data_IF_614754965521
#
_entry.id   IF_614754965521
#
_cell.length_a   1.000
_cell.length_b   1.000
_cell.length_c   1.000
_cell.angle_alpha   90.00
_cell.angle_beta   90.00
_cell.angle_gamma   90.00
#
_symmetry.space_group_name_H-M   'P 1'
#
loop_
_entity.id
_entity.type
_entity.pdbx_description
1 polymer ?
#
# COMPACT_ATOMS: atom_id res chain seq x y z
N UNK A 1 0.09 -50.65 13.63
CA UNK A 1 0.80 -50.76 13.02
C UNK A 1 1.71 -51.35 14.00
N UNK A 2 2.43 -52.54 13.65
CA UNK A 2 3.73 -52.77 14.65
C UNK A 2 5.33 -52.13 13.76
N UNK A 3 5.87 -51.53 14.97
CA UNK A 3 6.67 -50.79 14.10
C UNK A 3 8.07 -51.63 13.21
N UNK A 4 8.20 -52.67 14.11
CA UNK A 4 9.19 -53.85 13.38
C UNK A 4 8.92 -54.83 12.54
N UNK A 5 7.34 -55.33 12.29
CA UNK A 5 7.06 -55.86 11.25
C UNK A 5 5.92 -55.66 9.91
N UNK A 6 5.63 -54.18 10.35
CA UNK A 6 4.41 -53.66 10.11
C UNK A 6 3.05 -54.26 9.98
N UNK A 7 2.72 -55.48 10.26
CA UNK A 7 1.18 -56.04 11.09
C UNK A 7 0.35 -55.55 11.81
N UNK A 8 -0.66 -55.35 11.64
CA UNK A 8 -2.08 -54.83 12.39
C UNK A 8 -2.00 -55.67 13.95
N UNK A 9 -2.04 -55.21 14.69
CA UNK A 9 -2.14 -54.91 16.02
C UNK A 9 -3.31 -54.29 16.56
N UNK A 10 -4.70 -54.97 17.12
CA UNK A 10 -5.50 -54.45 18.15
C UNK A 10 -5.00 -53.69 19.14
N UNK A 11 -4.78 -53.07 19.98
CA UNK A 11 -5.01 -52.46 21.23
C UNK A 11 -6.47 -51.85 21.58
N UNK A 12 -6.35 -51.59 23.16
CA UNK A 12 -7.64 -51.56 23.66
C UNK A 12 -7.28 -50.02 23.47
N UNK A 13 -8.80 -48.97 23.69
CA UNK A 13 -8.29 -47.87 22.99
C UNK A 13 -7.49 -46.95 24.18
N UNK A 14 -7.74 -47.59 25.34
CA UNK A 14 -6.73 -46.71 26.55
C UNK A 14 -5.26 -47.40 26.72
N UNK A 15 -5.15 -48.33 26.28
CA UNK A 15 -3.49 -49.37 26.42
C UNK A 15 -2.42 -48.02 26.35
N UNK A 16 -1.48 -47.86 26.97
CA UNK A 16 -0.65 -47.25 27.27
C UNK A 16 0.87 -47.71 28.18
N UNK A 17 2.06 -48.19 27.32
CA UNK A 17 3.16 -48.71 28.11
C UNK A 17 3.64 -49.36 26.65
N UNK A 18 4.64 -50.68 27.65
CA UNK A 18 5.11 -51.41 26.68
C UNK A 18 4.74 -52.48 26.56
N UNK A 19 4.67 -52.57 24.75
CA UNK A 19 4.05 -54.02 24.48
C UNK A 19 4.77 -54.78 23.53
N UNK A 20 5.06 -55.99 23.69
CA UNK A 20 5.63 -56.76 22.65
C UNK A 20 4.99 -57.11 21.47
N UNK A 21 5.10 -57.03 20.23
CA UNK A 21 4.46 -57.64 19.25
C UNK A 21 4.00 -59.34 19.05
N UNK A 22 2.49 -59.45 19.19
CA UNK A 22 2.57 -61.51 19.13
C UNK A 22 2.77 -61.86 17.74
N UNK A 23 3.49 -61.10 16.84
CA UNK A 23 4.08 -61.58 15.23
C UNK A 23 5.36 -61.31 15.03
N UNK A 24 6.22 -60.53 15.52
CA UNK A 24 7.50 -60.53 15.19
C UNK A 24 8.60 -60.46 16.61
N UNK A 25 7.82 -60.73 18.27
CA UNK A 25 8.16 -60.43 19.42
C UNK A 25 8.89 -59.23 19.85
N UNK A 26 9.44 -58.24 19.10
CA UNK A 26 9.45 -56.96 19.22
C UNK A 26 8.69 -56.19 20.12
N UNK A 27 9.75 -55.22 21.21
CA UNK A 27 9.30 -54.52 21.94
C UNK A 27 8.95 -53.30 21.64
N UNK A 28 7.62 -52.48 21.33
CA UNK A 28 7.77 -51.23 21.48
C UNK A 28 6.90 -50.43 22.36
N UNK A 29 7.03 -48.99 22.73
CA UNK A 29 6.42 -48.50 23.44
C UNK A 29 5.01 -47.77 23.14
N UNK A 30 4.06 -47.63 23.63
CA UNK A 30 2.53 -47.10 22.69
C UNK A 30 2.36 -46.39 24.12
N UNK A 31 2.13 -44.77 23.56
CA UNK A 31 1.67 -43.94 24.52
C UNK A 31 -0.13 -43.25 23.89
N UNK A 32 -1.13 -43.76 24.38
CA UNK A 32 -1.90 -42.70 24.13
C UNK A 32 -1.80 -41.43 24.55
N UNK A 33 -0.96 -40.57 24.01
CA UNK A 33 -1.36 -39.12 24.46
C UNK A 33 -2.86 -38.31 24.42
N UNK A 34 -2.80 -38.53 26.25
CA UNK A 34 -4.08 -37.44 26.64
C UNK A 34 -4.84 -36.58 25.63
N UNK A 35 -4.00 -36.10 24.73
CA UNK A 35 -4.32 -34.82 23.89
C UNK A 35 -5.04 -34.86 22.94
N UNK A 36 -6.48 -36.08 22.99
CA UNK A 36 -7.21 -35.60 21.47
C UNK A 36 -8.85 -35.63 22.13
N UNK A 37 -8.80 -35.17 23.59
CA UNK A 37 -10.17 -35.00 23.89
C UNK A 37 -10.52 -33.86 24.38
N UNK A 38 -10.08 -32.53 23.62
CA UNK A 38 -10.64 -31.62 23.71
C UNK A 38 -11.18 -30.64 22.59
N UNK A 39 -11.81 -31.15 21.76
CA UNK A 39 -12.97 -30.06 20.68
C UNK A 39 -13.80 -29.03 21.80
N UNK A 40 -12.97 -27.81 21.43
CA UNK A 40 -13.37 -26.74 22.04
C UNK A 40 -11.91 -25.71 22.38
N UNK A 41 -12.08 -25.21 21.08
CA UNK A 41 -11.03 -23.61 21.24
C UNK A 41 -9.53 -23.69 21.36
N UNK A 42 -8.82 -24.01 20.55
CA UNK A 42 -7.85 -23.90 20.27
C UNK A 42 -7.35 -22.21 20.45
N UNK A 43 -6.94 -21.38 21.31
CA UNK A 43 -6.22 -20.60 21.82
C UNK A 43 -5.34 -20.57 20.81
N UNK A 44 -4.82 -19.75 19.74
CA UNK A 44 -4.13 -19.56 19.68
C UNK A 44 -3.00 -18.72 20.39
N UNK A 45 -2.59 -19.16 21.26
CA UNK A 45 -1.51 -18.23 22.14
C UNK A 45 -0.24 -18.10 20.88
N UNK A 46 -0.20 -16.33 20.45
CA UNK A 46 1.22 -16.08 20.17
C UNK A 46 2.16 -16.15 20.58
N UNK A 47 2.69 -17.01 20.80
CA UNK A 47 4.29 -17.36 21.59
C UNK A 47 5.37 -15.62 20.90
N UNK A 48 5.41 -15.04 21.29
CA UNK A 48 5.69 -13.81 21.11
C UNK A 48 7.66 -13.62 21.23
N UNK A 49 7.65 -14.80 22.32
CA UNK A 49 9.48 -15.15 22.10
C UNK A 49 10.04 -15.79 21.19
N UNK A 50 9.18 -16.33 20.45
CA UNK A 50 9.54 -17.44 19.10
C UNK A 50 9.71 -16.87 18.07
N UNK A 51 9.42 -15.30 17.86
CA UNK A 51 9.75 -14.42 16.57
C UNK A 51 10.89 -13.96 16.47
N UNK A 52 11.89 -14.30 15.40
CA UNK A 52 13.10 -14.23 14.98
C UNK A 52 13.28 -12.18 15.48
N UNK A 53 13.98 -11.57 15.71
CA UNK A 53 14.32 -10.04 15.71
C UNK A 53 14.22 -9.50 14.09
N UNK A 54 15.08 -10.17 13.51
CA UNK A 54 14.76 -10.06 11.94
C UNK A 54 13.29 -9.34 11.69
N UNK A 55 12.57 -10.64 11.60
CA UNK A 55 11.14 -10.77 11.11
C UNK A 55 10.51 -9.46 11.54
N UNK A 56 10.14 -9.57 13.09
CA UNK A 56 9.92 -8.22 13.64
C UNK A 56 10.13 -7.01 12.95
N UNK A 57 11.82 -6.24 12.89
CA UNK A 57 12.21 -5.06 12.11
C UNK A 57 11.58 -5.26 10.66
N UNK A 58 11.34 -6.14 9.97
CA UNK A 58 10.74 -6.01 8.60
C UNK A 58 9.57 -6.32 8.94
N UNK A 59 8.90 -6.73 9.54
CA UNK A 59 7.31 -6.15 9.53
C UNK A 59 7.17 -4.63 10.56
N UNK A 60 7.92 -4.04 11.33
CA UNK A 60 8.29 -2.88 11.35
C UNK A 60 7.96 -2.18 10.14
N UNK A 61 9.10 -2.10 8.98
CA UNK A 61 9.51 -1.53 7.91
C UNK A 61 8.67 -1.66 6.93
N UNK A 62 7.46 -2.74 6.93
CA UNK A 62 6.25 -2.70 6.12
C UNK A 62 5.16 -1.91 6.53
N UNK A 63 4.91 -2.32 8.38
CA UNK A 63 3.70 -1.44 8.66
C UNK A 63 4.31 0.56 8.33
N UNK A 64 5.43 1.38 8.91
CA UNK A 64 5.68 2.20 8.25
C UNK A 64 5.31 2.74 7.16
N UNK A 65 6.40 1.93 6.13
CA UNK A 65 5.97 2.16 4.72
C UNK A 65 4.26 2.08 4.43
N UNK A 66 3.13 1.07 4.96
CA UNK A 66 1.60 1.20 4.83
C UNK A 66 1.17 2.90 5.39
N UNK A 67 1.75 2.91 6.83
CA UNK A 67 1.16 4.05 6.99
C UNK A 67 1.40 5.76 6.23
N UNK A 68 3.11 5.66 5.74
CA UNK A 68 3.47 6.83 5.25
C UNK A 68 2.80 6.73 3.79
N UNK A 69 2.36 5.61 2.99
CA UNK A 69 1.90 5.57 1.96
C UNK A 69 0.18 6.16 2.24
N UNK A 70 -0.49 5.51 3.71
CA UNK A 70 -2.00 5.85 3.35
C UNK A 70 -1.67 7.76 3.81
N UNK A 71 -0.47 7.97 4.27
CA UNK A 71 -0.62 9.44 4.98
C UNK A 71 -0.45 10.36 3.27
N UNK A 72 0.37 9.74 2.44
CA UNK A 72 0.63 10.15 0.91
C UNK A 72 -0.70 10.11 0.22
N UNK A 73 -1.63 9.50 0.50
CA UNK A 73 -2.69 8.94 -0.04
C UNK A 73 -4.05 9.57 0.29
N UNK A 74 -3.94 10.15 1.66
CA UNK A 74 -4.81 11.08 2.13
C UNK A 74 -4.31 12.98 2.38
N UNK A 75 -3.22 13.07 1.91
CA UNK A 75 -2.43 14.39 1.77
C UNK A 75 -3.69 14.89 0.86
N UNK A 76 -3.91 16.13 1.55
CA UNK A 76 -4.35 17.21 1.03
C UNK A 76 -4.00 18.79 1.44
N UNK A 77 -3.29 19.53 0.84
CA UNK A 77 -3.20 19.48 -0.54
C UNK A 77 -2.22 18.80 -1.01
N UNK A 78 -1.52 17.96 -2.26
CA UNK A 78 -0.25 17.49 -2.62
C UNK A 78 0.44 18.86 -3.21
N UNK A 79 0.08 20.22 -3.33
CA UNK A 79 0.68 21.25 -4.03
C UNK A 79 0.40 21.76 -4.06
N UNK A 80 1.23 23.48 -3.10
CA UNK A 80 0.40 24.43 -2.83
C UNK A 80 1.32 25.31 -3.26
N UNK A 81 0.60 26.94 -4.03
CA UNK A 81 1.40 27.66 -4.92
C UNK A 81 1.46 28.94 -3.73
N UNK A 82 2.14 29.44 -3.03
CA UNK A 82 1.95 30.82 -2.75
C UNK A 82 1.96 31.94 -3.85
N UNK A 83 1.10 33.27 -4.00
CA UNK A 83 1.70 34.12 -4.33
C UNK A 83 1.16 35.75 -3.61
N UNK A 84 1.16 36.56 -3.89
CA UNK A 84 0.99 37.87 -3.48
C UNK A 84 -0.44 37.73 -2.17
N UNK A 85 -1.01 37.33 -3.79
CA UNK A 85 -2.82 37.73 -2.87
C UNK A 85 -3.12 36.53 -2.57
N UNK A 86 -2.52 35.52 -1.86
CA UNK A 86 -3.07 34.49 -1.55
C UNK A 86 -2.59 32.41 -1.52
N UNK A 87 -2.94 31.80 -1.65
CA UNK A 87 -2.53 30.13 -2.05
C UNK A 87 -3.19 29.24 -2.92
N UNK A 88 -2.74 29.10 -3.91
CA UNK A 88 -3.71 27.78 -4.64
C UNK A 88 -3.27 26.63 -4.09
N UNK A 89 -4.59 25.58 -3.47
CA UNK A 89 -3.90 24.74 -3.14
C UNK A 89 -4.39 23.31 -4.07
N UNK A 90 -3.82 23.03 -4.47
CA UNK A 90 -3.79 21.59 -5.90
C UNK A 90 -3.61 20.20 -5.11
N UNK A 91 -5.14 19.68 -4.82
CA UNK A 91 -5.25 18.22 -4.59
C UNK A 91 -5.33 17.55 -5.71
N UNK A 92 -5.30 15.84 -5.66
CA UNK A 92 -5.76 14.88 -6.20
C UNK A 92 -7.06 15.20 -7.17
N UNK A 93 -7.87 16.04 -6.72
CA UNK A 93 -9.07 16.10 -7.29
C UNK A 93 -9.90 17.41 -7.17
N UNK A 94 -9.24 18.19 -6.48
CA UNK A 94 -9.46 19.83 -6.41
C UNK A 94 -8.94 20.64 -6.42
N UNK A 95 -8.94 21.94 -6.85
CA UNK A 95 -8.51 23.06 -6.35
C UNK A 95 -9.21 23.81 -5.65
N UNK A 96 -8.62 24.29 -4.43
CA UNK A 96 -8.45 25.11 -3.48
C UNK A 96 -8.17 26.69 -3.61
N UNK A 97 -8.90 27.54 -3.51
CA UNK A 97 -8.23 29.19 -3.55
C UNK A 97 -8.46 29.63 -2.78
N UNK A 98 -7.71 30.13 -2.29
CA UNK A 98 -7.74 30.81 -0.57
C UNK A 98 -7.00 32.16 -0.95
N UNK A 99 -7.33 33.36 -1.36
CA UNK A 99 -7.19 34.64 -1.51
C UNK A 99 -6.84 35.46 0.22
N UNK A 100 -5.69 36.06 0.22
CA UNK A 100 -5.93 37.04 1.42
C UNK A 100 -6.98 38.39 1.67
N UNK A 101 -7.35 38.66 0.36
CA UNK A 101 -8.88 39.40 0.65
C UNK A 101 -9.59 38.87 -0.76
N UNK A 102 -10.27 38.45 -0.36
CA UNK A 102 -11.99 38.28 -0.93
C UNK A 102 -12.30 39.64 -2.03
N UNK A 103 -11.56 39.41 -2.92
CA UNK A 103 -11.47 40.91 -4.02
C UNK A 103 -12.26 40.49 -5.33
N UNK A 104 -12.56 39.17 -5.28
CA UNK A 104 -13.23 38.88 -6.83
C UNK A 104 -14.30 37.31 -6.50
N UNK A 105 -14.24 37.36 -5.25
CA UNK A 105 -15.40 36.29 -4.93
C UNK A 105 -15.10 34.55 -5.39
N UNK A 106 -13.97 34.49 -5.77
CA UNK A 106 -13.08 33.42 -5.88
C UNK A 106 -12.47 32.54 -5.05
N UNK A 107 -12.92 32.47 -4.11
CA UNK A 107 -12.43 31.55 -2.47
C UNK A 107 -13.51 30.42 -2.52
N UNK A 108 -12.78 29.59 -2.61
CA UNK A 108 -13.65 28.00 -2.52
C UNK A 108 -12.74 27.09 -3.42
N UNK A 109 -13.83 26.01 -3.14
CA UNK A 109 -12.88 24.56 -3.23
C UNK A 109 -13.76 23.86 -4.20
N UNK A 110 -13.16 23.44 -5.51
CA UNK A 110 -13.85 23.40 -7.13
C UNK A 110 -13.36 22.07 -7.33
N UNK A 111 -13.87 21.46 -7.86
CA UNK A 111 -13.60 20.30 -8.97
C UNK A 111 -13.02 20.68 -9.91
N UNK A 112 -11.56 19.80 -10.40
CA UNK A 112 -10.90 20.16 -11.92
C UNK A 112 -12.04 19.88 -12.80
N UNK A 113 -13.02 19.27 -12.82
CA UNK A 113 -13.87 18.73 -14.20
C UNK A 113 -14.84 20.26 -14.02
N UNK A 114 -15.60 20.76 -12.92
CA UNK A 114 -16.60 21.65 -13.16
C UNK A 114 -15.62 22.93 -12.71
N UNK A 115 -14.58 23.07 -12.70
CA UNK A 115 -13.57 24.31 -13.09
C UNK A 115 -13.57 24.34 -15.23
N UNK A 116 -12.96 23.63 -15.19
CA UNK A 116 -12.91 23.08 -17.01
C UNK A 116 -13.95 23.68 -17.46
N UNK A 117 -15.26 22.73 -17.19
CA UNK A 117 -16.34 23.17 -17.97
C UNK A 117 -16.52 24.84 -17.59
N UNK A 118 -16.59 25.37 -16.68
CA UNK A 118 -16.70 26.57 -16.17
C UNK A 118 -16.10 27.74 -17.56
N UNK A 119 -14.53 27.33 -17.27
CA UNK A 119 -13.80 28.07 -18.18
C UNK A 119 -14.55 27.92 -19.88
N UNK A 120 -14.83 26.68 -20.68
CA UNK A 120 -15.22 26.39 -21.45
C UNK A 120 -15.87 27.12 -21.70
N UNK A 121 -17.53 27.05 -20.75
CA UNK A 121 -18.77 28.22 -21.31
C UNK A 121 -18.26 29.84 -21.14
N UNK A 122 -17.55 29.64 -20.17
CA UNK A 122 -16.73 31.45 -20.65
C UNK A 122 -16.14 31.69 -22.12
N UNK A 123 -15.60 30.78 -21.90
CA UNK A 123 -14.80 30.73 -23.84
C UNK A 123 -15.64 30.91 -25.02
N UNK A 124 -16.72 30.00 -24.86
CA UNK A 124 -17.69 30.23 -25.68
C UNK A 124 -18.91 31.66 -25.58
N UNK A 125 -18.79 31.89 -24.60
CA UNK A 125 -19.76 33.47 -24.38
C UNK A 125 -18.53 34.24 -25.15
N UNK A 126 -17.16 34.59 -24.74
CA UNK A 126 -16.25 35.51 -25.16
C UNK A 126 -16.72 35.29 -27.18
N UNK A 127 -16.38 34.03 -27.82
CA UNK A 127 -16.75 33.50 -28.75
C UNK A 127 -18.33 34.60 -29.62
N UNK A 128 -19.44 33.93 -28.61
CA UNK A 128 -20.72 34.62 -28.83
C UNK A 128 -20.81 36.15 -29.16
N UNK A 129 -19.75 37.15 -28.04
CA UNK A 129 -20.28 38.31 -27.92
C UNK A 129 -19.26 39.01 -28.55
N UNK A 130 -17.82 38.71 -28.13
CA UNK A 130 -16.77 38.87 -29.04
C UNK A 130 -16.16 38.92 -30.64
N UNK A 131 -16.68 37.41 -30.52
CA UNK A 131 -16.32 36.82 -32.29
C UNK A 131 -15.03 36.53 -32.12
N UNK A 132 -14.60 36.28 -30.92
CA UNK A 132 -12.78 35.44 -31.08
C UNK A 132 -13.09 35.08 -29.53
N UNK A 133 -12.44 33.90 -29.16
CA UNK A 133 -11.97 33.30 -27.95
C UNK A 133 -11.46 34.75 -27.06
N UNK A 134 -11.42 34.07 -25.83
CA UNK A 134 -10.73 34.87 -24.66
C UNK A 134 -9.29 34.57 -24.65
N UNK A 135 -8.66 34.73 -24.42
CA UNK A 135 -7.19 35.31 -24.62
C UNK A 135 -6.61 34.39 -23.21
N UNK A 136 -5.67 33.22 -23.28
CA UNK A 136 -5.84 32.56 -22.16
C UNK A 136 -6.51 31.83 -21.53
N UNK A 137 -7.77 31.50 -21.60
CA UNK A 137 -8.55 30.46 -21.35
C UNK A 137 -7.99 29.14 -21.63
N UNK A 138 -8.01 28.89 -22.90
CA UNK A 138 -7.35 27.63 -23.71
C UNK A 138 -6.11 26.78 -22.66
N UNK A 139 -5.36 27.92 -22.51
CA UNK A 139 -4.13 27.41 -21.96
C UNK A 139 -4.46 26.90 -20.30
N UNK A 140 -5.30 27.63 -19.60
CA UNK A 140 -5.90 27.58 -18.37
C UNK A 140 -6.76 25.90 -17.97
N UNK A 141 -7.54 26.01 -19.40
CA UNK A 141 -8.10 24.21 -19.70
C UNK A 141 -7.02 23.22 -19.79
N UNK A 142 -6.19 23.73 -20.50
CA UNK A 142 -4.95 22.73 -20.84
C UNK A 142 -4.47 22.56 -19.24
N UNK A 143 -3.90 23.54 -18.53
CA UNK A 143 -3.30 23.02 -17.82
C UNK A 143 -4.26 22.76 -16.19
N UNK A 144 -5.44 22.58 -16.30
CA UNK A 144 -6.47 21.61 -15.45
C UNK A 144 -6.50 20.11 -15.94
N UNK A 145 -6.67 20.36 -17.15
CA UNK A 145 -6.86 18.77 -17.17
C UNK A 145 -6.04 18.18 -17.29
N UNK A 146 -4.49 19.16 -16.95
CA UNK A 146 -3.24 18.30 -16.93
C UNK A 146 -3.09 17.69 -15.26
N UNK A 147 -3.52 18.59 -14.47
CA UNK A 147 -3.41 18.57 -12.75
C UNK A 147 -4.51 17.43 -12.59
N UNK A 148 -5.96 17.66 -13.09
CA UNK A 148 -6.80 16.32 -13.08
C UNK A 148 -6.19 15.24 -13.66
N UNK A 149 -5.58 14.82 -14.32
CA UNK A 149 -5.30 13.97 -15.23
C UNK A 149 -3.61 13.00 -13.97
N UNK A 150 -2.88 14.09 -13.54
CA UNK A 150 -1.87 14.17 -12.77
C UNK A 150 -2.59 13.24 -11.45
N UNK A 151 -3.44 14.19 -10.75
CA UNK A 151 -4.09 13.74 -9.94
C UNK A 151 -4.62 12.34 -10.05
N UNK A 152 -5.48 11.61 -10.69
CA UNK A 152 -5.97 10.75 -11.12
C UNK A 152 -5.19 9.33 -11.09
N UNK A 153 -4.36 9.96 -12.34
CA UNK A 153 -3.29 8.88 -12.38
C UNK A 153 -2.35 8.70 -10.74
N UNK A 154 -2.04 9.54 -9.44
CA UNK A 154 -1.51 9.44 -8.60
C UNK A 154 -2.13 8.63 -7.72
N UNK A 155 -3.89 8.87 -7.55
CA UNK A 155 -5.24 8.31 -6.61
C UNK A 155 -4.70 7.12 -7.08
N UNK A 156 -4.98 6.80 -8.47
CA UNK A 156 -4.93 5.32 -9.15
C UNK A 156 -3.41 3.94 -8.81
N UNK A 157 -2.41 4.92 -8.68
CA UNK A 157 -1.33 3.84 -8.53
C UNK A 157 -0.98 3.89 -7.31
N UNK A 158 -1.36 4.92 -6.03
CA UNK A 158 -1.79 4.79 -4.48
C UNK A 158 -2.48 4.07 -3.94
N UNK A 159 -3.48 3.65 -4.75
CA UNK A 159 -4.57 2.94 -4.65
C UNK A 159 -3.86 1.28 -4.63
N UNK A 160 -3.09 1.50 -5.94
CA UNK A 160 -2.56 -0.54 -5.93
C UNK A 160 -1.42 -0.33 -5.00
N UNK A 161 -1.04 0.39 -4.86
CA UNK A 161 0.54 0.12 -4.00
C UNK A 161 -0.13 -0.24 -2.64
N UNK A 162 -1.58 0.54 -2.19
CA UNK A 162 -2.16 0.07 -1.06
C UNK A 162 -3.46 -1.34 -0.67
N UNK A 163 -3.36 -1.74 -1.75
CA UNK A 163 -3.80 -2.92 -1.68
C UNK A 163 -2.68 -4.03 -2.03
N UNK A 164 -2.13 -3.84 -2.59
CA UNK A 164 -1.42 -4.57 -2.46
C UNK A 164 0.26 -4.84 -1.54
N UNK A 165 -0.14 -3.90 -0.48
CA UNK A 165 0.34 -3.75 0.67
C UNK A 165 -0.59 -4.65 2.15
N UNK A 166 -1.72 -4.58 1.54
CA UNK A 166 -2.98 -4.98 2.20
C UNK A 166 -2.82 -6.54 2.38
N UNK A 167 -2.51 -6.95 0.61
CA UNK A 167 -2.26 -8.61 0.81
C UNK A 167 -1.05 -9.21 1.68
N UNK A 168 -0.10 -8.30 2.10
CA UNK A 168 1.58 -9.01 2.59
C UNK A 168 0.87 -9.30 3.66
N UNK A 169 -0.04 -8.84 4.93
CA UNK A 169 -0.45 -9.57 6.20
C UNK A 169 -1.09 -10.57 6.32
N UNK A 170 -2.22 -10.55 4.97
CA UNK A 170 -3.20 -11.75 4.77
C UNK A 170 -2.69 -12.91 3.74
N UNK A 171 -1.28 -12.54 3.01
CA UNK A 171 -0.24 -13.94 2.83
C UNK A 171 0.39 -14.55 3.31
N UNK A 172 0.74 -13.53 4.49
CA UNK A 172 2.27 -13.90 5.71
C UNK A 172 1.26 -14.84 6.53
N UNK A 173 0.05 -14.20 7.06
CA UNK A 173 -1.00 -15.21 7.83
C UNK A 173 -1.45 -16.66 7.34
N UNK A 174 -1.87 -16.84 6.12
CA UNK A 174 -2.10 -17.84 5.76
C UNK A 174 -1.12 -18.56 5.53
N UNK A 175 0.37 -18.72 5.17
CA UNK A 175 1.75 -19.05 4.84
C UNK A 175 1.59 -19.62 6.24
N UNK A 176 1.52 -18.79 7.52
CA UNK A 176 2.02 -19.34 8.81
C UNK A 176 1.23 -20.42 9.39
N UNK A 177 -0.47 -20.11 9.10
CA UNK A 177 -1.53 -21.23 9.33
C UNK A 177 -1.15 -22.73 8.64
N UNK A 178 -0.21 -22.51 7.40
CA UNK A 178 0.07 -23.42 6.66
C UNK A 178 0.89 -24.10 7.46
N UNK A 179 2.17 -23.48 7.82
CA UNK A 179 3.00 -24.07 8.71
C UNK A 179 2.97 -24.43 10.21
N UNK A 180 1.91 -24.26 10.64
CA UNK A 180 1.35 -25.09 11.83
C UNK A 180 0.54 -25.35 11.28
N UNK A 181 0.26 -26.49 10.03
CA UNK A 181 -0.85 -27.45 10.17
C UNK A 181 -2.25 -26.92 10.45
N UNK A 182 -2.92 -25.83 10.56
CA UNK A 182 -4.27 -25.38 10.51
C UNK A 182 -5.09 -25.82 9.74
N UNK A 183 -4.49 -24.89 8.63
CA UNK A 183 -4.67 -25.42 6.94
C UNK A 183 -4.38 -26.19 6.17
N UNK A 184 -5.05 -26.79 5.14
CA UNK A 184 -3.86 -28.02 4.39
C UNK A 184 -3.90 -27.30 3.00
N UNK A 185 -2.79 -27.28 2.29
CA UNK A 185 -2.85 -27.01 0.78
C UNK A 185 -1.98 -27.82 0.38
N UNK A 186 -1.86 -27.38 -1.02
CA UNK A 186 -1.07 -27.72 -1.59
C UNK A 186 0.58 -27.31 -1.42
N UNK A 187 1.46 -27.80 -1.30
CA UNK A 187 3.07 -27.49 -1.37
C UNK A 187 3.41 -26.42 -2.34
N UNK A 188 2.77 -26.78 -3.63
CA UNK A 188 3.05 -25.60 -4.56
C UNK A 188 2.29 -24.48 -4.20
N UNK A 189 1.28 -24.45 -3.39
CA UNK A 189 0.52 -22.96 -3.49
C UNK A 189 1.05 -22.19 -2.05
N UNK A 190 1.59 -22.96 -0.88
CA UNK A 190 2.09 -22.71 -0.10
C UNK A 190 3.55 -21.86 -0.48
N UNK A 191 4.51 -22.26 -1.12
CA UNK A 191 5.41 -21.65 -1.99
C UNK A 191 5.02 -20.76 -2.87
N UNK A 192 3.83 -20.61 -3.50
CA UNK A 192 3.80 -19.28 -4.02
C UNK A 192 2.86 -18.59 -3.10
N UNK A 193 2.53 -18.41 -2.40
CA UNK A 193 1.89 -17.56 -1.42
C UNK A 193 2.71 -16.82 -0.43
N UNK A 194 4.04 -17.38 0.20
CA UNK A 194 5.14 -17.18 0.90
C UNK A 194 6.34 -15.92 0.04
N UNK A 195 6.26 -16.87 -1.60
CA UNK A 195 6.80 -15.63 -2.40
C UNK A 195 5.63 -14.58 -3.09
N UNK A 196 4.75 -14.38 -3.01
CA UNK A 196 3.76 -13.90 -3.50
C UNK A 196 4.06 -12.55 -2.52
N UNK A 197 3.31 -12.68 -1.24
CA UNK A 197 3.59 -12.20 0.11
C UNK A 197 4.78 -10.96 0.07
N UNK A 198 5.71 -11.79 -0.39
CA UNK A 198 7.30 -10.89 -0.39
C UNK A 198 7.17 -9.90 -2.00
N UNK A 199 6.75 -10.08 -2.97
CA UNK A 199 6.37 -9.59 -4.12
C UNK A 199 5.48 -8.42 -3.97
N UNK A 200 4.31 -8.99 -3.41
CA UNK A 200 3.59 -7.90 -2.87
C UNK A 200 3.80 -6.36 -2.59
N UNK A 201 4.88 -6.60 -1.54
CA UNK A 201 5.92 -5.21 -0.67
C UNK A 201 6.60 -4.80 -1.80
N UNK A 202 7.20 -5.44 -2.42
CA UNK A 202 8.12 -4.58 -3.58
C UNK A 202 7.64 -3.74 -4.55
N UNK A 203 6.13 -4.54 -5.40
CA UNK A 203 5.41 -4.54 -6.06
C UNK A 203 4.47 -2.49 -5.52
N UNK A 204 3.85 -2.90 -4.37
CA UNK A 204 3.35 -1.54 -3.59
C UNK A 204 4.41 -0.90 -3.65
N UNK A 205 5.97 -0.91 -2.80
CA UNK A 205 6.46 0.24 -3.44
C UNK A 205 6.75 1.15 -4.25
N UNK A 206 6.62 0.16 -5.46
CA UNK A 206 7.09 0.26 -6.83
C UNK A 206 5.89 1.05 -7.40
N UNK A 207 5.02 0.85 -7.34
CA UNK A 207 3.53 1.55 -7.76
C UNK A 207 3.37 3.16 -6.93
N UNK A 208 4.10 3.02 -5.89
CA UNK A 208 3.51 4.18 -4.70
C UNK A 208 4.71 4.89 -5.38
N UNK A 209 6.24 4.54 -5.98
CA UNK A 209 7.41 5.60 -6.53
C UNK A 209 6.97 6.06 -7.68
N UNK A 210 6.12 5.30 -8.66
CA UNK A 210 5.63 5.21 -10.06
C UNK A 210 4.50 6.45 -9.87
N UNK A 211 3.57 6.41 -8.81
CA UNK A 211 2.66 7.62 -8.67
C UNK A 211 3.19 8.69 -8.44
N UNK A 212 4.28 8.81 -7.25
CA UNK A 212 4.99 10.17 -7.34
C UNK A 212 5.64 10.59 -8.24
N UNK A 213 6.41 9.75 -9.47
CA UNK A 213 7.31 10.50 -9.97
C UNK A 213 6.01 10.79 -11.60
N UNK A 214 5.16 9.85 -11.78
CA UNK A 214 4.33 10.38 -12.52
C UNK A 214 3.70 11.84 -12.67
N UNK A 215 3.06 11.97 -11.08
CA UNK A 215 2.15 13.02 -10.83
C UNK A 215 3.48 14.55 -10.85
N UNK A 216 4.45 14.34 -10.79
CA UNK A 216 5.52 15.41 -10.91
C UNK A 216 5.61 15.65 -12.55
N UNK A 217 5.79 14.81 -13.66
CA UNK A 217 5.98 14.56 -14.82
C UNK A 217 4.66 15.55 -15.73
N UNK A 218 3.34 14.37 -15.17
CA UNK A 218 2.16 14.73 -15.87
C UNK A 218 1.47 16.22 -15.02
N UNK A 219 1.83 16.60 -13.86
CA UNK A 219 1.31 17.92 -13.63
C UNK A 219 1.64 18.96 -14.07
N UNK A 220 1.12 19.99 -14.92
CA UNK A 220 1.51 20.65 -15.48
C UNK A 220 2.36 22.22 -14.81
N UNK A 221 3.03 22.63 -15.21
CA UNK A 221 3.99 23.89 -14.47
C UNK A 221 2.80 24.58 -13.82
N UNK A 222 2.43 25.12 -12.66
CA UNK A 222 1.04 26.06 -11.97
C UNK A 222 1.40 27.33 -12.57
N UNK A 223 0.62 27.37 -13.87
CA UNK A 223 0.61 28.76 -14.67
C UNK A 223 -0.31 29.36 -13.29
N UNK A 224 -0.62 30.68 -12.73
CA UNK A 224 -1.32 31.57 -12.03
C UNK A 224 -2.08 31.97 -13.17
N UNK A 225 -3.81 32.48 -12.30
CA UNK A 225 -4.39 32.91 -13.05
C UNK A 225 -4.32 33.77 -14.54
N UNK A 226 -5.33 34.44 -15.31
CA UNK A 226 -4.78 34.78 -16.75
C UNK A 226 -4.13 36.17 -15.81
N UNK A 227 -3.32 36.51 -16.17
CA UNK A 227 -2.12 38.24 -16.26
C UNK A 227 -1.38 38.41 -14.84
N UNK A 228 -1.34 37.10 -14.07
CA UNK A 228 -0.05 37.05 -13.00
C UNK A 228 1.13 36.34 -13.36
N UNK A 229 1.86 37.16 -14.89
CA UNK A 229 3.22 36.05 -15.20
C UNK A 229 3.44 34.54 -14.83
N UNK A 230 4.31 34.30 -15.52
CA UNK A 230 5.12 32.89 -14.97
C UNK A 230 5.52 32.50 -13.66
N UNK A 231 4.64 32.03 -12.96
CA UNK A 231 5.84 31.94 -11.96
C UNK A 231 6.32 30.48 -11.73
N UNK A 232 7.63 30.54 -11.59
CA UNK A 232 9.08 29.69 -11.73
C UNK A 232 7.85 28.40 -10.14
N UNK A 233 7.26 27.85 -10.74
CA UNK A 233 7.07 26.88 -9.74
C UNK A 233 7.96 25.37 -9.74
N UNK A 234 8.79 26.20 -8.29
CA UNK A 234 10.01 25.36 -8.06
C UNK A 234 9.00 23.72 -7.29
N UNK A 235 9.75 22.53 -7.40
CA UNK A 235 9.69 21.42 -6.70
C UNK A 235 9.53 21.56 -5.48
N UNK A 236 9.73 23.08 -4.74
CA UNK A 236 9.38 23.02 -3.30
C UNK A 236 7.81 23.21 -3.18
N UNK A 237 6.72 23.29 -3.74
CA UNK A 237 5.47 23.78 -3.39
C UNK A 237 4.81 22.10 -3.12
N UNK A 238 5.73 21.22 -3.83
CA UNK A 238 4.91 19.80 -2.74
C UNK A 238 5.07 19.59 -1.53
N UNK A 239 3.55 19.22 -0.79
CA UNK A 239 3.86 18.57 0.69
C UNK A 239 4.61 18.20 1.16
N UNK A 240 4.92 18.08 2.48
CA UNK A 240 6.61 17.47 2.91
C UNK A 240 5.88 16.18 2.87
N UNK A 241 4.85 15.56 3.02
CA UNK A 241 4.75 14.08 2.63
C UNK A 241 4.94 13.67 1.67
N UNK A 242 4.79 14.70 0.59
CA UNK A 242 4.91 13.46 -0.75
C UNK A 242 6.72 13.43 -0.91
N UNK A 243 7.38 14.57 -0.38
CA UNK A 243 8.58 14.20 -0.59
C UNK A 243 9.46 12.33 0.31
N UNK A 244 8.78 12.93 1.19
CA UNK A 244 8.89 11.93 2.39
C UNK A 244 8.58 10.60 1.92
N UNK A 245 7.42 10.22 1.35
CA UNK A 245 6.96 9.18 0.54
C UNK A 245 8.00 8.53 -0.55
N UNK A 246 8.32 9.82 -1.33
CA UNK A 246 9.33 9.57 -2.37
C UNK A 246 10.79 8.82 -1.78
N UNK A 247 11.10 9.50 -0.24
CA UNK A 247 12.22 8.68 -0.15
C UNK A 247 12.14 7.03 0.36
N UNK A 248 10.99 7.30 1.02
CA UNK A 248 10.49 6.10 1.89
C UNK A 248 9.98 4.88 0.48
N UNK A 249 9.62 5.18 -0.49
CA UNK A 249 9.46 4.36 -1.62
C UNK A 249 10.43 3.87 -2.21
N UNK A 250 11.62 4.26 -1.88
CA UNK A 250 12.76 4.00 -2.57
C UNK A 250 13.62 3.14 -1.58
N UNK A 251 13.91 3.40 -0.11
CA UNK A 251 14.61 3.32 0.86
C UNK A 251 14.32 2.05 1.26
N UNK A 252 12.63 2.08 1.96
CA UNK A 252 11.97 0.63 2.50
C UNK A 252 12.71 -0.19 2.00
N UNK A 253 12.13 -0.78 0.60
CA UNK A 253 12.09 -1.90 0.03
C UNK A 253 14.01 -2.10 -0.15
N UNK A 254 14.78 -1.20 -0.13
CA UNK A 254 16.13 -1.55 -0.28
C UNK A 254 16.87 -1.66 1.10
N UNK A 255 16.31 -1.39 2.25
CA UNK A 255 16.77 -1.96 3.55
C UNK A 255 16.22 -3.08 4.06
N UNK A 256 14.55 -3.38 3.58
CA UNK A 256 13.81 -4.35 3.75
C UNK A 256 14.94 -5.83 2.69
N UNK A 257 15.25 -5.47 2.10
CA UNK A 257 15.85 -6.57 1.20
C UNK A 257 17.11 -6.60 1.78
N UNK A 258 18.24 -6.21 2.31
CA UNK A 258 19.31 -5.92 2.73
C UNK A 258 19.13 -6.78 4.06
N UNK A 259 17.89 -6.70 4.82
CA UNK A 259 18.07 -7.20 6.18
C UNK A 259 18.51 -9.18 5.73
N UNK A 260 17.65 -9.52 4.56
CA UNK A 260 17.82 -10.66 4.31
C UNK A 260 19.62 -11.29 3.81
N UNK A 261 19.86 -10.39 3.74
CA UNK A 261 21.61 -10.59 4.31
C UNK A 261 22.30 -10.95 5.09
N UNK A 262 21.79 -10.45 6.21
CA UNK A 262 22.21 -10.72 7.58
C UNK A 262 22.47 -11.64 7.90
N UNK A 263 23.23 -12.25 8.93
CA UNK A 263 23.91 -14.00 9.30
C UNK A 263 22.71 -14.17 9.98
N UNK A 264 21.79 -15.22 10.59
CA UNK A 264 21.31 -15.36 11.90
C UNK A 264 22.34 -16.05 11.85
N UNK A 265 23.00 -15.62 13.14
CA UNK A 265 23.25 -16.53 14.61
C UNK A 265 22.68 -17.12 15.18
N UNK A 266 22.56 -18.24 15.19
CA UNK A 266 21.16 -19.85 15.41
C UNK A 266 21.96 -20.05 16.75
#
# INVERSE_FOLDING_TARGET
>A
LCPHCEEEIELDDDASGEFACPYCEGEFEWNVDEDDSNGAGSSVTFDLTSIKPIAVVQGVIVGVSFIVLLMCFLADPLYTLSIEDGEWLYSADTMTVQPDRDIYGMSGTEDYSAYIDYLTKQNEECVTYLGEKCEGIDEMVEAMEGWDSAGNTYQFLTLIALISMILIPILSLTFNLYERNVIDMPVKAAVMTHFSGRGAYYFGCFMWFLAIVLHMILAPEASGPIGMGEFDVGMFGYAGVFWFGLVMSLLAPIVHAGLWFVPQEN
#
